data_IF_852630568981
#
_entry.id   IF_852630568981
#
_cell.length_a   1.000
_cell.length_b   1.000
_cell.length_c   1.000
_cell.angle_alpha   90.00
_cell.angle_beta   90.00
_cell.angle_gamma   90.00
#
_symmetry.space_group_name_H-M   'P 1'
#
loop_
_entity.id
_entity.type
_entity.pdbx_description
1 polymer ?
#
# COMPACT_ATOMS: atom_id res chain seq x y z
N UNK A 1 -2.91 -4.45 22.91
CA UNK A 1 -1.65 -4.89 22.49
C UNK A 1 -1.24 -5.14 21.01
N UNK A 2 -0.61 -4.54 20.34
CA UNK A 2 -0.05 -4.86 18.65
C UNK A 2 0.66 -6.57 18.60
N UNK A 3 -0.42 -6.88 17.83
CA UNK A 3 -0.02 -8.51 17.67
C UNK A 3 1.20 -8.29 17.15
N UNK A 4 2.46 -9.45 17.25
CA UNK A 4 3.63 -9.30 16.02
C UNK A 4 3.07 -9.98 14.82
N UNK A 5 2.38 -10.77 14.95
CA UNK A 5 1.74 -10.96 13.53
C UNK A 5 1.33 -10.48 13.03
N UNK A 6 0.38 -9.21 13.18
CA UNK A 6 -0.46 -8.30 12.45
C UNK A 6 0.88 -7.31 11.91
N UNK A 7 1.69 -7.25 12.56
CA UNK A 7 2.86 -5.92 12.33
C UNK A 7 3.29 -6.93 10.99
N UNK A 8 3.92 -7.73 10.93
CA UNK A 8 4.34 -8.84 9.63
C UNK A 8 3.83 -8.94 8.54
N UNK A 9 2.42 -9.22 8.79
CA UNK A 9 1.30 -9.15 7.70
C UNK A 9 0.77 -7.13 7.55
N UNK A 10 1.01 -6.46 8.13
CA UNK A 10 1.21 -5.18 7.43
C UNK A 10 1.92 -4.75 6.92
N UNK A 11 3.70 -5.10 7.28
CA UNK A 11 4.68 -4.86 6.26
C UNK A 11 5.02 -5.61 5.12
N UNK A 12 4.33 -6.73 5.14
CA UNK A 12 4.37 -8.25 3.66
C UNK A 12 3.35 -7.10 3.04
N UNK A 13 1.88 -6.72 3.05
CA UNK A 13 1.17 -6.01 2.57
C UNK A 13 1.68 -4.69 2.09
N UNK A 14 2.79 -4.12 2.66
CA UNK A 14 2.79 -2.62 2.31
C UNK A 14 3.95 -3.09 1.37
N UNK A 15 4.84 -4.04 1.52
CA UNK A 15 5.97 -4.04 0.50
C UNK A 15 5.77 -4.88 -0.66
N UNK A 16 4.35 -5.48 -1.21
CA UNK A 16 3.37 -5.81 -2.16
C UNK A 16 2.84 -5.01 -3.06
N UNK A 17 2.16 -4.03 -1.96
CA UNK A 17 1.75 -2.48 -2.45
C UNK A 17 2.75 -1.61 -3.29
N UNK A 18 3.61 -1.23 -2.58
CA UNK A 18 4.66 -0.45 -3.03
C UNK A 18 5.33 -0.84 -4.45
N UNK A 19 5.74 -2.45 -4.23
CA UNK A 19 6.35 -2.80 -5.66
C UNK A 19 5.20 -2.60 -6.90
N UNK A 20 4.36 -3.00 -6.71
CA UNK A 20 3.22 -3.05 -7.31
C UNK A 20 3.02 -1.76 -8.11
N UNK A 21 2.66 -0.63 -7.46
CA UNK A 21 2.52 0.59 -7.06
C UNK A 21 3.50 1.13 -8.16
N UNK A 22 5.18 1.01 -7.78
CA UNK A 22 6.08 1.58 -8.04
C UNK A 22 6.04 0.76 -9.82
N UNK A 23 5.76 -0.35 -9.81
CA UNK A 23 5.98 -1.02 -11.76
C UNK A 23 5.42 -0.39 -11.91
N UNK A 24 4.22 0.17 -11.71
CA UNK A 24 2.92 0.61 -12.89
C UNK A 24 2.98 1.98 -13.13
N UNK A 25 3.29 3.07 -12.14
CA UNK A 25 3.25 4.35 -12.17
C UNK A 25 4.64 4.91 -12.40
N UNK A 26 6.10 4.27 -12.04
CA UNK A 26 7.48 4.97 -11.53
C UNK A 26 7.48 5.61 -11.10
N UNK A 27 6.78 5.74 -10.26
CA UNK A 27 7.02 6.72 -9.06
C UNK A 27 8.48 6.84 -8.04
N UNK A 28 8.78 7.86 -7.52
CA UNK A 28 9.25 7.57 -6.59
C UNK A 28 9.54 6.74 -5.61
N UNK A 29 10.46 5.51 -5.29
CA UNK A 29 10.78 4.78 -3.89
C UNK A 29 11.20 5.52 -3.13
N UNK A 30 10.15 5.74 -1.76
CA UNK A 30 10.20 6.02 -0.69
C UNK A 30 10.39 4.94 0.93
N UNK A 31 9.78 3.95 0.03
CA UNK A 31 10.57 2.77 1.36
C UNK A 31 8.79 2.55 2.02
N UNK A 32 8.79 1.51 2.48
CA UNK A 32 7.55 1.06 3.96
C UNK A 32 8.49 1.52 5.05
N UNK A 33 7.34 2.29 5.99
CA UNK A 33 8.04 3.13 7.36
C UNK A 33 6.42 2.68 8.41
N UNK A 34 7.04 2.57 9.24
CA UNK A 34 6.01 2.53 10.54
C UNK A 34 6.00 3.80 11.02
N UNK A 35 4.52 4.07 11.37
CA UNK A 35 4.11 5.07 12.13
C UNK A 35 2.81 4.84 13.05
N UNK A 36 2.73 5.63 14.19
CA UNK A 36 1.78 5.31 15.33
C UNK A 36 0.30 6.24 14.52
N UNK A 37 -0.12 6.04 13.34
CA UNK A 37 -1.25 6.67 12.56
C UNK A 37 -2.62 5.73 13.28
N UNK A 38 -3.81 6.84 14.00
CA UNK A 38 -4.47 6.12 14.48
C UNK A 38 -5.52 5.22 13.62
N UNK A 39 -5.25 5.33 12.32
CA UNK A 39 -6.23 4.21 11.31
C UNK A 39 -5.47 2.77 11.08
N UNK A 40 -4.32 3.17 11.74
CA UNK A 40 -3.07 1.54 11.76
C UNK A 40 -3.41 1.27 12.79
N UNK A 41 -3.30 2.06 13.97
CA UNK A 41 -3.12 1.58 15.14
C UNK A 41 -5.14 0.87 15.81
N UNK A 42 -5.65 1.33 15.54
CA UNK A 42 -7.51 0.32 16.02
C UNK A 42 -7.54 -0.39 14.53
N UNK A 43 -7.14 -0.89 14.10
CA UNK A 43 -7.54 -1.67 13.17
C UNK A 43 -7.31 -3.11 13.42
N UNK A 44 -8.13 -4.42 13.53
CA UNK A 44 -7.80 -5.62 13.63
C UNK A 44 -7.34 -6.28 12.31
N UNK A 45 -7.17 -6.02 11.68
CA UNK A 45 -6.60 -6.53 10.76
C UNK A 45 -5.37 -5.84 9.79
N UNK A 46 -4.49 -6.64 9.04
CA UNK A 46 -3.77 -5.75 8.45
C UNK A 46 -3.78 -4.88 7.37
N UNK A 47 -3.01 -3.63 7.96
CA UNK A 47 -3.83 -2.42 7.55
C UNK A 47 -2.04 -1.33 7.19
N UNK A 48 -2.18 -0.60 6.14
CA UNK A 48 -1.58 0.05 5.28
C UNK A 48 -1.69 1.80 5.15
N UNK A 49 -0.54 2.43 5.00
CA UNK A 49 -1.47 3.73 4.85
C UNK A 49 -0.62 4.17 3.63
N UNK A 50 -1.08 4.52 2.42
CA UNK A 50 -0.23 4.69 0.92
C UNK A 50 -0.15 6.76 1.25
N UNK A 51 1.17 6.79 0.94
CA UNK A 51 1.57 8.46 0.91
C UNK A 51 1.44 8.03 -0.88
N UNK A 52 0.85 8.25 -1.91
CA UNK A 52 0.55 8.47 -3.72
C UNK A 52 1.35 9.40 -3.92
N UNK A 53 1.86 10.49 -3.52
CA UNK A 53 2.92 11.61 -4.00
C UNK A 53 2.37 12.91 -2.99
N UNK A 54 3.33 13.75 -3.33
CA UNK A 54 3.27 15.12 -2.33
C UNK A 54 2.48 16.37 -3.91
N UNK A 55 1.52 16.71 -3.21
CA UNK A 55 0.80 17.70 -4.42
C UNK A 55 2.04 19.17 -4.28
N UNK A 56 2.39 19.24 -3.06
CA UNK A 56 3.53 20.44 -3.03
C UNK A 56 4.49 20.20 -4.08
N UNK A 57 4.58 19.25 -4.41
CA UNK A 57 5.90 19.03 -5.49
C UNK A 57 5.47 19.60 -7.27
N UNK A 58 5.91 19.91 -7.31
CA UNK A 58 6.23 20.14 -9.15
C UNK A 58 5.81 19.21 -10.37
N UNK A 59 6.33 18.15 -10.22
CA UNK A 59 6.42 17.26 -11.07
C UNK A 59 5.17 15.94 -10.10
N UNK A 60 5.25 15.46 -9.12
CA UNK A 60 4.31 14.92 -8.47
C UNK A 60 3.05 15.07 -8.18
N UNK A 61 2.94 16.59 -8.37
CA UNK A 61 1.31 17.30 -8.44
C UNK A 61 0.86 17.20 -9.27
N UNK A 62 1.25 17.51 -10.76
CA UNK A 62 1.16 17.35 -11.86
C UNK A 62 0.78 15.72 -12.55
N UNK A 63 1.39 14.94 -11.63
CA UNK A 63 0.89 13.46 -11.48
C UNK A 63 -0.34 13.12 -11.07
N UNK A 64 -0.83 13.86 -10.19
CA UNK A 64 -1.84 13.21 -9.13
C UNK A 64 -3.29 14.21 -9.67
N UNK A 65 -3.04 15.19 -10.79
CA UNK A 65 -3.85 15.45 -11.83
C UNK A 65 -4.25 14.77 -12.98
N UNK A 66 -3.40 14.17 -13.50
CA UNK A 66 -3.43 13.50 -14.50
C UNK A 66 -4.36 11.93 -14.28
N UNK A 67 -5.42 11.98 -15.44
CA UNK A 67 -5.93 10.50 -14.80
C UNK A 67 -5.54 9.51 -15.49
N UNK A 68 -4.96 9.19 -16.27
CA UNK A 68 -3.92 8.11 -16.78
C UNK A 68 -3.42 8.13 -15.52
N UNK A 69 -1.93 8.49 -15.34
CA UNK A 69 -1.59 8.19 -14.32
C UNK A 69 -2.40 7.56 -12.85
N UNK A 70 -3.43 8.13 -12.57
CA UNK A 70 -4.19 7.79 -11.37
C UNK A 70 -5.05 6.46 -11.59
N UNK A 71 -5.44 5.79 -12.64
CA UNK A 71 -5.39 4.69 -13.33
C UNK A 71 -4.33 3.71 -13.20
N UNK A 72 -3.74 4.10 -13.55
CA UNK A 72 -2.03 3.32 -13.31
C UNK A 72 -1.80 2.99 -12.04
N UNK A 73 -1.66 4.42 -10.82
CA UNK A 73 -1.73 4.60 -9.63
C UNK A 73 -2.69 3.59 -8.89
N UNK A 74 -4.04 3.69 -9.26
CA UNK A 74 -5.18 2.50 -9.01
C UNK A 74 -5.19 0.89 -9.23
N UNK A 75 -4.78 0.73 -10.26
CA UNK A 75 -4.09 -0.32 -10.62
C UNK A 75 -3.29 -0.71 -10.42
N UNK A 76 -2.06 -0.21 -9.70
CA UNK A 76 -0.49 -1.23 -9.21
C UNK A 76 -1.04 -0.94 -7.50
N UNK A 77 -1.68 -0.49 -6.77
CA UNK A 77 -2.70 -0.83 -5.65
C UNK A 77 -3.43 -1.78 -5.87
N UNK A 78 -4.39 -1.77 -6.57
CA UNK A 78 -5.30 -2.97 -6.27
C UNK A 78 -4.53 -4.42 -6.78
N UNK A 79 -3.27 -4.38 -7.76
CA UNK A 79 -2.56 -5.44 -8.11
C UNK A 79 -1.49 -6.17 -6.26
N UNK A 80 -0.76 -4.98 -5.91
CA UNK A 80 -0.56 -5.30 -4.50
C UNK A 80 -1.26 -5.76 -3.36
N UNK A 81 -2.52 -5.45 -3.45
CA UNK A 81 -3.52 -5.89 -2.26
C UNK A 81 -4.01 -7.69 -3.03
N UNK A 82 -4.06 -7.63 -3.98
CA UNK A 82 -4.30 -9.29 -4.40
C UNK A 82 -2.81 -10.08 -4.51
N UNK A 83 -1.59 -9.38 -4.99
CA UNK A 83 -0.65 -10.65 -4.65
C UNK A 83 -0.63 -10.57 -3.14
N UNK A 84 -0.86 -9.73 -2.42
CA UNK A 84 -0.78 -10.03 -0.37
C UNK A 84 -1.84 -10.85 -0.28
N UNK A 85 -2.89 -11.06 -0.63
CA UNK A 85 -4.18 -12.01 -0.55
C UNK A 85 -3.86 -13.59 -1.20
N UNK A 86 -3.05 -13.36 -2.15
CA UNK A 86 -2.54 -14.79 -2.69
C UNK A 86 -1.23 -15.36 -1.90
N UNK A 87 -0.49 -14.57 -1.26
CA UNK A 87 1.14 -15.12 -1.00
C UNK A 87 1.36 -15.28 0.19
N UNK A 88 0.33 -14.19 1.16
CA UNK A 88 0.61 -13.75 2.68
C UNK A 88 -0.58 -13.87 3.40
N UNK A 89 -1.86 -13.93 3.30
CA UNK A 89 -2.91 -14.18 3.77
C UNK A 89 -3.05 -15.33 4.10
N UNK A 90 -2.95 -16.12 5.34
CA UNK A 90 -3.84 -17.33 5.37
C UNK A 90 -5.56 -17.41 5.19
N UNK A 91 -5.32 -18.18 4.36
CA UNK A 91 -6.96 -18.89 3.86
C UNK A 91 -7.46 -19.46 5.30
N UNK A 92 -8.28 -18.69 5.58
CA UNK A 92 -9.11 -19.19 6.48
C UNK A 92 -10.07 -20.02 5.53
N UNK A 93 -10.11 -21.61 5.75
CA UNK A 93 -11.03 -22.02 4.07
C UNK A 93 -12.41 -21.79 4.86
N UNK A 94 -13.15 -21.42 3.92
CA UNK A 94 -14.50 -20.77 3.70
C UNK A 94 -15.08 -21.89 3.97
N UNK A 95 -16.27 -21.72 5.14
CA UNK A 95 -17.40 -22.93 4.91
C UNK A 95 -17.87 -23.14 4.01
#
# INVERSE_FOLDING_TARGET
MDSPRRQELSRNLASRVLAHMLGTTAALNRGVRSADFYVLRYTTVPAVLVEVGYLSHPLEGLNLLDPHYLDRLAYGLAQGVLAYLENDHPLEPRP
#
